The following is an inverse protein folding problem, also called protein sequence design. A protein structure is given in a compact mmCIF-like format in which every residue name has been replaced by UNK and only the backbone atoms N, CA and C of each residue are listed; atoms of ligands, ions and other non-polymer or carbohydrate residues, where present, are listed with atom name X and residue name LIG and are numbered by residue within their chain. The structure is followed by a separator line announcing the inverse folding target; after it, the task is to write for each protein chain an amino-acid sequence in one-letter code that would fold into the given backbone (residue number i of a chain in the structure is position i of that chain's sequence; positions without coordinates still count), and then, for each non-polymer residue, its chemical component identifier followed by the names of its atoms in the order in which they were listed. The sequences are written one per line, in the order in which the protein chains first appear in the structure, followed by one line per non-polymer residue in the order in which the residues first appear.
data_IF_344433721054
#
_entry.id   IF_344433721054
#
_cell.length_a   1.000
_cell.length_b   1.000
_cell.length_c   1.000
_cell.angle_alpha   90.00
_cell.angle_beta   90.00
_cell.angle_gamma   90.00
#
_symmetry.space_group_name_H-M   'P 1'
#
loop_
_entity.id
_entity.type
_entity.pdbx_description
1 polymer ?
#
# COMPACT_ATOMS: atom_id res chain seq x y z
N UNK A 1 -6.25 -20.88 10.29
CA UNK A 1 -5.79 -21.98 9.59
C UNK A 1 -4.52 -22.40 10.27
N UNK A 2 -4.33 -24.04 10.72
CA UNK A 2 -3.56 -24.00 11.57
C UNK A 2 -2.19 -24.87 10.29
N UNK A 3 -0.98 -24.02 10.45
CA UNK A 3 0.14 -24.15 8.91
C UNK A 3 1.31 -25.17 10.04
N UNK A 4 1.15 -25.55 11.41
CA UNK A 4 2.00 -25.85 11.83
C UNK A 4 1.49 -27.50 12.74
N UNK A 5 0.89 -28.49 12.48
CA UNK A 5 -0.02 -29.40 13.26
C UNK A 5 0.65 -30.18 14.41
N UNK A 6 2.35 -29.89 14.77
CA UNK A 6 2.75 -30.37 15.85
C UNK A 6 3.13 -29.39 16.84
N UNK A 7 2.24 -28.65 16.84
CA UNK A 7 2.15 -27.43 17.78
C UNK A 7 0.07 -27.30 18.11
N UNK A 8 0.06 -27.53 19.99
CA UNK A 8 -1.06 -27.17 20.49
C UNK A 8 -1.54 -26.05 20.26
N UNK A 9 -2.81 -25.59 19.91
CA UNK A 9 -3.30 -24.23 19.51
C UNK A 9 -3.97 -24.03 20.83
N UNK A 10 -3.78 -23.11 21.64
CA UNK A 10 -4.45 -22.80 22.97
C UNK A 10 -5.32 -21.54 22.50
N UNK A 11 -7.05 -21.75 22.73
CA UNK A 11 -7.70 -20.38 22.63
C UNK A 11 -8.59 -20.52 23.22
N UNK A 12 -8.65 -19.35 24.27
CA UNK A 12 -9.25 -20.04 25.51
C UNK A 12 -10.73 -19.09 24.96
N UNK A 13 -10.68 -18.04 24.48
CA UNK A 13 -12.15 -17.91 24.07
C UNK A 13 -12.93 -18.78 23.69
N UNK A 14 -12.96 -19.54 23.07
CA UNK A 14 -13.75 -20.78 22.41
C UNK A 14 -14.66 -21.89 23.81
N UNK A 15 -13.90 -21.99 25.02
CA UNK A 15 -14.03 -22.25 25.94
C UNK A 15 -14.65 -21.49 27.30
N UNK A 16 -13.78 -20.45 27.13
CA UNK A 16 -14.85 -19.50 27.96
C UNK A 16 -16.18 -18.80 27.77
N UNK A 17 -16.93 -18.74 28.74
CA UNK A 17 -18.01 -17.29 28.70
C UNK A 17 -17.69 -15.91 28.43
N UNK A 18 -16.49 -15.77 27.52
CA UNK A 18 -16.21 -14.04 27.23
C UNK A 18 -16.38 -14.20 26.19
N UNK A 19 -17.23 -14.06 25.20
CA UNK A 19 -17.92 -14.15 24.12
C UNK A 19 -17.92 -12.52 23.32
N UNK A 20 -17.94 -12.08 24.47
CA UNK A 20 -18.33 -10.26 24.06
C UNK A 20 -17.13 -9.20 24.53
N UNK A 21 -17.06 -8.15 23.67
CA UNK A 21 -15.84 -6.69 24.45
C UNK A 21 -16.42 -6.48 26.02
N UNK A 22 -17.86 -6.40 26.00
CA UNK A 22 -18.59 -6.14 27.50
C UNK A 22 -18.30 -7.22 28.85
N UNK A 23 -18.46 -8.52 28.51
CA UNK A 23 -17.71 -9.70 29.40
C UNK A 23 -16.44 -9.52 28.99
N UNK A 24 -15.46 -9.69 28.48
CA UNK A 24 -14.15 -9.08 28.78
C UNK A 24 -13.71 -7.79 29.60
N UNK A 25 -14.18 -6.59 29.37
CA UNK A 25 -13.77 -5.65 30.41
C UNK A 25 -14.39 -5.65 32.06
N UNK A 26 -15.57 -6.57 32.18
CA UNK A 26 -16.26 -7.04 33.25
C UNK A 26 -15.52 -8.10 33.92
N UNK A 27 -14.31 -8.65 33.30
CA UNK A 27 -13.82 -9.90 33.37
C UNK A 27 -12.71 -9.05 33.67
N UNK A 28 -11.87 -8.39 33.03
CA UNK A 28 -10.44 -7.61 33.47
C UNK A 28 -10.61 -7.00 34.21
N UNK A 29 -12.22 -5.39 34.93
CA UNK A 29 -12.08 -5.21 36.00
C UNK A 29 -12.43 -5.69 37.23
N UNK A 30 -12.92 -6.89 36.94
CA UNK A 30 -12.74 -7.39 38.18
C UNK A 30 -11.75 -8.25 38.74
N UNK A 31 -10.65 -8.48 38.07
CA UNK A 31 -9.21 -8.82 38.21
C UNK A 31 -8.22 -7.64 38.38
N UNK A 32 -8.47 -6.05 38.67
CA UNK A 32 -8.17 -5.68 38.75
C UNK A 32 -6.63 -5.71 37.38
N UNK A 33 -7.22 -5.70 36.31
CA UNK A 33 -6.49 -5.57 35.52
C UNK A 33 -6.44 -4.03 34.32
N UNK A 34 -6.13 -3.23 34.19
CA UNK A 34 -6.39 -2.14 33.68
C UNK A 34 -6.37 -2.61 32.09
N UNK A 35 -7.62 -1.34 31.44
CA UNK A 35 -8.65 -1.21 30.65
C UNK A 35 -8.13 0.10 29.88
N UNK A 36 -7.42 0.70 29.02
CA UNK A 36 -7.37 1.88 28.44
C UNK A 36 -8.68 2.47 28.51
N UNK A 37 -9.05 3.47 29.25
CA UNK A 37 -10.13 4.20 28.23
C UNK A 37 -10.19 5.64 27.69
N UNK A 38 -10.77 6.00 26.57
CA UNK A 38 -10.62 6.73 25.85
C UNK A 38 -10.38 8.16 26.60
N UNK A 39 -10.86 9.29 26.16
CA UNK A 39 -10.78 10.89 26.97
C UNK A 39 -12.69 10.82 27.26
N UNK A 40 -13.84 9.83 26.93
CA UNK A 40 -14.55 10.41 27.63
C UNK A 40 -14.78 9.07 28.91
N UNK A 41 -13.97 8.27 28.99
CA UNK A 41 -14.19 7.32 29.86
C UNK A 41 -14.69 6.04 29.21
N UNK A 42 -15.31 6.02 27.96
CA UNK A 42 -15.64 4.94 27.17
C UNK A 42 -14.33 3.76 26.70
N UNK A 43 -14.56 2.46 26.17
CA UNK A 43 -13.49 1.51 25.53
C UNK A 43 -12.68 2.09 24.19
N UNK A 44 -11.90 1.90 24.52
CA UNK A 44 -11.39 2.20 23.35
C UNK A 44 -11.91 1.66 21.77
N UNK A 45 -11.31 1.99 20.68
CA UNK A 45 -11.12 1.51 19.61
C UNK A 45 -10.88 0.21 19.37
N UNK A 46 -11.07 -0.50 18.79
CA UNK A 46 -10.53 -1.93 18.43
C UNK A 46 -9.30 -1.72 17.54
N UNK A 47 -8.23 -1.75 18.08
CA UNK A 47 -6.65 -1.11 17.14
C UNK A 47 -5.63 -2.39 17.66
N UNK A 48 -5.12 -2.53 16.07
CA UNK A 48 -4.05 -3.02 16.02
C UNK A 48 -3.22 -2.29 15.18
N UNK A 49 -1.67 -2.43 16.08
CA UNK A 49 -0.45 -1.47 15.59
C UNK A 49 0.56 -2.43 15.11
N UNK A 50 1.42 -2.05 14.42
CA UNK A 50 2.39 -2.46 13.77
C UNK A 50 3.52 -1.67 13.13
N UNK A 51 4.27 -2.04 12.27
CA UNK A 51 5.72 -0.83 12.11
C UNK A 51 5.02 -0.30 10.41
N UNK A 52 4.66 -1.05 9.81
CA UNK A 52 3.85 -0.71 8.75
C UNK A 52 2.87 0.51 8.59
N UNK A 53 1.33 -0.41 9.18
CA UNK A 53 0.41 0.22 9.65
C UNK A 53 -0.38 0.14 11.24
N UNK A 54 -1.57 1.30 11.44
CA UNK A 54 -2.06 1.13 12.44
C UNK A 54 -3.68 0.74 11.99
N UNK A 55 -4.20 -0.20 12.44
CA UNK A 55 -6.15 -0.30 12.22
C UNK A 55 -6.96 0.15 13.06
N UNK A 56 -8.30 0.60 12.65
CA UNK A 56 -8.90 1.17 13.75
C UNK A 56 -10.14 0.30 13.30
N UNK A 57 -11.19 -0.11 14.06
CA UNK A 57 -12.20 -1.12 14.19
C UNK A 57 -13.13 -0.61 15.32
N UNK A 58 -14.62 -0.86 14.68
CA UNK A 58 -15.96 -0.70 16.27
C UNK A 58 -16.27 0.59 16.18
N UNK A 59 -17.18 1.15 16.93
CA UNK A 59 -17.71 2.22 17.62
C UNK A 59 -18.33 3.08 16.61
N UNK A 60 -18.02 4.24 16.50
CA UNK A 60 -18.62 4.70 15.48
C UNK A 60 -18.27 4.48 13.87
N UNK A 61 -17.19 3.38 13.30
CA UNK A 61 -16.86 3.40 12.47
C UNK A 61 -17.65 2.23 12.37
N UNK A 62 -18.79 1.39 13.10
CA UNK A 62 -19.56 0.30 12.49
C UNK A 62 -20.63 1.00 11.04
N UNK A 63 -20.72 2.74 11.26
CA UNK A 63 -21.87 3.18 10.75
C UNK A 63 -20.72 4.16 9.71
N UNK A 64 -20.56 3.26 8.06
CA UNK A 64 -19.94 4.04 7.13
C UNK A 64 -20.19 5.25 6.87
N UNK A 65 -21.62 6.06 7.38
CA UNK A 65 -21.59 7.51 6.71
C UNK A 65 -21.04 8.09 7.79
N UNK A 66 -20.49 7.60 8.84
CA UNK A 66 -19.67 8.38 9.84
C UNK A 66 -18.70 8.49 9.80
N UNK A 67 -18.41 9.80 9.94
CA UNK A 67 -16.87 10.11 9.45
C UNK A 67 -16.00 9.71 10.76
N UNK A 68 -14.94 9.25 10.49
CA UNK A 68 -13.83 8.67 11.53
C UNK A 68 -13.00 10.01 12.41
N UNK A 69 -13.00 9.54 13.73
CA UNK A 69 -12.91 10.69 14.32
C UNK A 69 -11.11 11.16 14.45
N UNK A 70 -11.16 12.68 14.13
CA UNK A 70 -9.68 12.78 14.58
C UNK A 70 -9.03 12.59 15.43
N UNK A 71 -9.67 11.81 16.89
CA UNK A 71 -8.34 12.11 18.34
C UNK A 71 -7.80 10.46 17.87
N UNK A 72 -8.67 9.49 17.53
CA UNK A 72 -8.39 8.29 17.24
C UNK A 72 -6.51 8.00 16.64
N UNK A 73 -6.97 8.69 15.58
CA UNK A 73 -4.97 9.23 14.72
C UNK A 73 -4.17 9.46 15.81
N UNK A 74 -3.06 8.73 15.64
CA UNK A 74 -1.69 8.20 16.32
C UNK A 74 -0.96 8.60 15.94
N UNK A 75 -0.41 8.54 14.85
CA UNK A 75 0.44 8.63 13.38
C UNK A 75 0.93 9.78 12.68
N UNK A 76 -0.14 10.51 12.57
CA UNK A 76 -0.63 11.57 11.63
C UNK A 76 -1.42 12.33 11.94
N UNK A 77 -0.87 13.51 11.69
CA UNK A 77 -1.51 14.51 12.17
C UNK A 77 -2.63 15.25 11.36
N UNK A 78 -3.62 15.63 11.41
CA UNK A 78 -4.78 15.62 10.77
C UNK A 78 -3.90 16.84 9.31
N UNK A 79 -4.99 16.75 8.03
CA UNK A 79 -4.09 17.45 6.94
C UNK A 79 -4.49 18.75 7.17
N UNK A 80 -5.19 19.43 8.29
CA UNK A 80 -5.87 20.66 8.48
C UNK A 80 -4.62 21.21 9.40
N UNK A 81 -4.23 20.56 9.91
CA UNK A 81 -3.04 20.85 11.27
C UNK A 81 -1.36 20.64 10.71
N UNK A 82 -1.53 20.14 9.35
CA UNK A 82 -0.15 19.99 8.94
C UNK A 82 0.61 21.08 8.41
N UNK A 83 1.97 20.91 8.35
CA UNK A 83 2.48 22.26 7.99
C UNK A 83 1.91 23.07 6.31
N UNK A 84 2.74 24.15 6.50
CA UNK A 84 1.62 24.95 5.32
C UNK A 84 3.45 25.15 4.28
N UNK A 85 4.76 24.47 4.47
CA UNK A 85 5.44 24.02 3.75
C UNK A 85 5.38 22.39 3.39
N UNK A 86 5.98 22.40 1.82
CA UNK A 86 5.97 21.64 1.03
C UNK A 86 7.45 20.90 1.69
N UNK A 87 7.35 19.25 1.82
CA UNK A 87 8.48 18.86 2.36
C UNK A 87 9.35 17.65 0.99
N UNK A 88 9.97 17.91 0.40
CA UNK A 88 10.68 16.86 -0.64
C UNK A 88 11.34 15.65 0.25
N UNK A 89 10.91 14.54 -0.18
CA UNK A 89 11.55 13.54 0.39
C UNK A 89 12.21 12.17 -0.89
N UNK A 90 13.24 12.04 -0.99
CA UNK A 90 14.17 11.32 -2.25
C UNK A 90 14.78 9.49 -1.65
N UNK A 91 14.12 8.51 -2.36
CA UNK A 91 14.11 7.29 -2.05
C UNK A 91 14.96 6.82 -3.29
N UNK A 92 16.05 6.11 -2.34
CA UNK A 92 16.89 5.17 -3.32
C UNK A 92 16.71 3.56 -3.36
N UNK A 93 16.15 3.14 -4.42
CA UNK A 93 15.85 1.68 -4.54
C UNK A 93 16.86 1.01 -5.62
N UNK A 94 17.16 -0.24 -4.95
CA UNK A 94 17.99 -1.13 -5.48
C UNK A 94 17.54 -2.50 -5.81
N UNK A 95 17.16 -2.90 -7.00
CA UNK A 95 16.72 -4.07 -7.32
C UNK A 95 14.80 -3.99 -6.52
N UNK A 96 14.24 -3.20 -6.80
CA UNK A 96 13.07 -3.06 -6.15
C UNK A 96 12.83 -2.60 -4.81
N UNK A 97 14.50 -2.86 -4.08
CA UNK A 97 14.53 -2.50 -2.48
C UNK A 97 14.79 -1.01 -2.08
N UNK A 98 13.92 -0.46 -1.41
CA UNK A 98 14.73 0.97 -0.71
C UNK A 98 15.42 0.53 0.24
N UNK A 99 16.91 1.65 -0.25
CA UNK A 99 17.56 1.01 0.63
C UNK A 99 18.44 2.85 1.27
N UNK A 100 17.74 3.40 1.07
CA UNK A 100 18.29 4.80 1.44
C UNK A 100 16.68 6.24 0.94
N UNK A 101 17.15 7.12 2.21
CA UNK A 101 16.12 7.88 2.71
C UNK A 101 17.03 9.27 2.18
N UNK A 102 17.18 10.30 1.74
CA UNK A 102 18.09 11.54 1.39
C UNK A 102 19.31 11.31 1.19
N UNK A 103 19.66 10.30 0.49
CA UNK A 103 21.29 10.03 0.61
C UNK A 103 21.61 9.26 1.93
N UNK A 104 20.83 9.05 2.74
CA UNK A 104 21.36 8.20 4.65
C UNK A 104 20.53 6.87 3.88
N UNK A 105 21.66 5.63 4.18
CA UNK A 105 21.21 4.69 3.62
C UNK A 105 21.18 3.92 5.18
N UNK A 106 19.50 3.07 5.34
CA UNK A 106 19.00 2.83 6.58
C UNK A 106 18.89 1.14 6.94
N UNK A 107 18.16 0.54 7.82
CA UNK A 107 18.07 -0.94 7.93
C UNK A 107 16.87 -0.62 7.32
N UNK A 108 15.99 -1.81 6.91
CA UNK A 108 14.58 -1.66 6.49
C UNK A 108 13.61 -1.20 7.55
N UNK A 109 13.61 -1.65 8.79
CA UNK A 109 13.10 -1.12 9.77
C UNK A 109 13.23 0.67 10.21
N UNK A 110 14.52 0.74 9.79
CA UNK A 110 14.65 2.73 10.44
C UNK A 110 13.84 3.27 9.39
N UNK A 111 14.09 2.75 7.70
CA UNK A 111 14.08 3.35 6.40
C UNK A 111 12.66 3.43 6.99
N UNK A 112 11.61 2.51 7.21
CA UNK A 112 10.31 2.42 7.24
C UNK A 112 9.74 3.54 8.52
N UNK A 113 10.43 3.65 9.49
CA UNK A 113 9.98 4.19 10.84
C UNK A 113 10.26 6.09 9.92
N UNK A 114 11.61 6.54 9.82
CA UNK A 114 12.14 7.36 9.09
C UNK A 114 10.64 8.00 8.10
N UNK A 115 10.15 7.14 7.24
CA UNK A 115 8.92 7.79 6.50
C UNK A 115 7.15 7.70 7.19
N UNK A 116 7.67 6.72 8.22
CA UNK A 116 6.43 6.98 8.73
C UNK A 116 6.41 8.29 9.21
N UNK A 117 7.37 9.13 10.39
CA UNK A 117 7.66 10.28 10.45
C UNK A 117 7.16 10.96 9.71
N UNK A 118 7.67 10.96 8.68
CA UNK A 118 8.07 12.43 7.86
C UNK A 118 6.58 12.38 7.24
N UNK A 119 5.72 11.12 6.47
CA UNK A 119 4.76 11.13 6.07
C UNK A 119 3.28 11.66 7.10
N UNK A 120 3.62 11.19 8.31
CA UNK A 120 2.56 10.90 9.56
C UNK A 120 2.45 12.92 9.63
N UNK A 121 3.63 13.30 9.94
CA UNK A 121 3.53 14.96 10.30
C UNK A 121 3.23 15.48 9.16
N UNK A 122 3.12 15.37 8.20
CA UNK A 122 2.42 15.74 6.60
C UNK A 122 1.38 15.46 6.48
N UNK A 123 0.12 15.07 7.11
CA UNK A 123 -0.49 13.78 7.34
C UNK A 123 -1.25 12.77 6.20
N UNK A 124 -0.02 12.57 5.90
CA UNK A 124 -0.23 11.35 4.62
C UNK A 124 -0.18 10.09 5.16
N UNK A 125 -1.15 9.23 4.76
CA UNK A 125 -1.41 7.65 4.97
C UNK A 125 -2.44 7.23 5.67
N UNK A 126 -3.62 8.38 5.68
CA UNK A 126 -4.69 7.76 6.04
C UNK A 126 -5.81 6.97 5.57
N UNK A 127 -6.70 5.95 5.35
CA UNK A 127 -6.92 5.30 4.65
C UNK A 127 -8.67 4.67 5.05
N UNK A 128 -9.74 4.92 5.10
CA UNK A 128 -11.03 4.62 5.17
C UNK A 128 -11.11 3.57 4.05
N UNK A 129 -11.86 2.27 4.17
CA UNK A 129 -12.18 1.50 3.16
C UNK A 129 -13.21 0.15 3.92
N UNK A 130 -14.06 -0.04 3.24
CA UNK A 130 -15.11 -1.03 3.63
C UNK A 130 -14.54 -2.47 2.71
N UNK A 131 -13.92 -2.91 3.94
CA UNK A 131 -13.48 -3.98 2.62
C UNK A 131 -14.17 -5.67 3.14
N UNK A 132 -13.78 -6.83 2.39
CA UNK A 132 -14.30 -8.07 2.54
C UNK A 132 -13.47 -9.04 3.43
N UNK A 133 -14.21 -9.47 4.49
CA UNK A 133 -13.82 -10.40 5.21
C UNK A 133 -13.85 -12.20 4.43
N UNK A 134 -12.54 -12.60 4.44
CA UNK A 134 -12.36 -14.04 4.24
C UNK A 134 -13.73 -14.97 4.40
N UNK A 135 -14.17 -14.68 5.47
CA UNK A 135 -15.45 -15.23 6.02
C UNK A 135 -17.08 -14.66 5.27
N UNK A 136 -16.53 -13.70 4.04
CA UNK A 136 -17.95 -13.35 3.17
C UNK A 136 -18.87 -11.68 4.05
N UNK A 137 -18.24 -11.72 4.63
CA UNK A 137 -18.97 -10.06 5.50
C UNK A 137 -18.15 -8.81 4.83
N UNK A 138 -18.56 -8.05 4.73
CA UNK A 138 -17.95 -6.85 4.96
C UNK A 138 -17.74 -5.94 6.16
N UNK A 139 -16.47 -5.57 6.33
CA UNK A 139 -16.20 -4.69 7.80
C UNK A 139 -15.69 -3.40 6.91
N UNK A 140 -16.16 -2.35 7.76
CA UNK A 140 -15.23 -0.93 7.82
C UNK A 140 -13.97 -1.32 8.38
N UNK A 141 -12.82 -0.46 8.01
CA UNK A 141 -11.48 -0.28 8.80
C UNK A 141 -11.06 0.92 8.44
N UNK A 142 -10.32 1.58 9.08
CA UNK A 142 -9.63 2.78 9.30
C UNK A 142 -8.54 2.73 9.92
N UNK A 143 -7.07 3.18 8.54
CA UNK A 143 -6.12 2.48 8.75
C UNK A 143 -4.67 3.98 9.04
N UNK A 144 -3.48 3.91 9.32
CA UNK A 144 -2.38 4.53 9.27
C UNK A 144 -1.73 3.90 8.51
N UNK A 145 -1.11 4.05 7.82
CA UNK A 145 0.11 3.70 6.68
C UNK A 145 0.96 4.94 6.52
N UNK A 146 1.77 5.84 6.70
CA UNK A 146 2.59 6.99 6.40
C UNK A 146 3.24 6.56 5.91
N UNK A 147 4.70 5.60 6.22
CA UNK A 147 5.39 5.20 5.42
C UNK A 147 5.41 4.31 4.23
N UNK A 148 4.38 3.39 4.39
CA UNK A 148 3.37 2.37 3.34
C UNK A 148 3.33 2.92 2.04
N UNK A 149 2.51 4.00 2.02
CA UNK A 149 2.12 5.50 1.43
C UNK A 149 3.21 5.90 0.44
N UNK A 150 3.96 5.99 0.96
CA UNK A 150 5.06 6.64 0.24
C UNK A 150 5.75 6.03 -0.40
N UNK A 151 5.97 4.36 0.06
CA UNK A 151 6.98 3.29 -0.39
C UNK A 151 6.49 2.97 -1.68
N UNK A 152 4.62 3.02 -1.69
CA UNK A 152 4.14 2.12 -3.04
C UNK A 152 4.14 3.28 -3.65
N UNK A 153 4.24 5.01 -3.80
CA UNK A 153 3.57 5.82 -4.73
C UNK A 153 5.62 5.81 -5.27
N UNK A 154 6.69 5.86 -4.55
CA UNK A 154 8.12 5.85 -5.25
C UNK A 154 8.15 4.46 -5.78
N UNK A 155 8.30 3.82 -5.13
CA UNK A 155 8.54 2.09 -5.91
C UNK A 155 7.52 2.54 -7.09
N UNK A 156 6.33 2.24 -6.98
CA UNK A 156 5.21 2.55 -8.90
C UNK A 156 6.21 3.71 -9.58
N UNK A 157 6.60 4.62 -8.99
CA UNK A 157 7.22 5.24 -10.03
C UNK A 157 8.32 5.17 -10.37
N UNK A 158 9.11 4.38 -9.69
CA UNK A 158 10.67 4.21 -10.27
C UNK A 158 10.39 2.85 -11.58
N UNK A 159 9.37 1.86 -11.12
CA UNK A 159 9.14 0.67 -12.33
C UNK A 159 8.62 1.40 -13.82
N UNK A 160 8.03 2.76 -13.37
CA UNK A 160 7.35 3.30 -14.56
C UNK A 160 8.60 3.58 -15.80
N UNK A 161 9.70 3.81 -15.18
CA UNK A 161 10.80 4.19 -15.87
C UNK A 161 11.38 3.47 -16.40
N UNK A 162 11.59 1.18 -15.74
CA UNK A 162 12.15 0.52 -16.26
C UNK A 162 11.20 -0.50 -16.82
N UNK A 163 10.10 -0.95 -16.29
CA UNK A 163 9.70 -1.93 -16.46
C UNK A 163 8.77 -1.52 -18.00
N UNK A 164 8.53 -2.05 -19.25
CA UNK A 164 7.93 -2.16 -20.31
C UNK A 164 6.64 -2.34 -19.34
N UNK A 165 5.19 -1.77 -20.49
CA UNK A 165 3.82 -2.00 -20.61
C UNK A 165 3.58 -2.99 -20.26
N UNK A 166 3.89 -4.04 -21.52
CA UNK A 166 3.37 -5.49 -20.87
C UNK A 166 3.89 -5.89 -19.65
N UNK A 167 5.31 -5.98 -18.99
CA UNK A 167 5.77 -6.62 -17.81
C UNK A 167 4.82 -5.70 -16.56
N UNK A 168 4.77 -4.71 -16.90
CA UNK A 168 3.17 -3.93 -15.86
C UNK A 168 2.27 -4.39 -15.76
N UNK A 169 1.68 -4.97 -16.99
CA UNK A 169 0.26 -5.04 -16.79
C UNK A 169 0.45 -6.84 -16.01
N UNK A 170 1.56 -7.61 -16.55
CA UNK A 170 1.80 -8.49 -16.13
C UNK A 170 1.38 -8.82 -14.76
N UNK A 171 2.23 -7.82 -13.98
CA UNK A 171 2.62 -7.72 -12.45
C UNK A 171 1.07 -7.30 -12.07
N UNK A 172 0.83 -6.19 -12.21
CA UNK A 172 -0.72 -5.75 -11.84
C UNK A 172 -1.94 -6.49 -11.88
N UNK A 173 -2.07 -7.74 -12.58
CA UNK A 173 -2.92 -8.78 -13.25
C UNK A 173 -2.50 -9.84 -12.12
N UNK A 174 -1.02 -10.26 -11.41
CA UNK A 174 -0.70 -10.64 -10.29
C UNK A 174 -0.85 -10.08 -8.82
N UNK A 175 -1.20 -8.91 -8.83
CA UNK A 175 -1.26 -8.28 -7.25
C UNK A 175 -2.20 -8.98 -6.42
N UNK A 176 -3.44 -9.11 -7.02
CA UNK A 176 -4.63 -9.37 -6.01
C UNK A 176 -4.69 -10.68 -5.95
N UNK A 177 -4.02 -11.15 -6.83
CA UNK A 177 -3.85 -13.12 -6.55
C UNK A 177 -3.12 -13.05 -5.28
N UNK A 178 -1.40 -12.71 -5.36
CA UNK A 178 -0.51 -12.54 -3.89
C UNK A 178 -1.24 -11.81 -3.08
N UNK A 179 -1.80 -10.94 -3.16
CA UNK A 179 -2.77 -10.14 -2.01
C UNK A 179 -3.54 -10.96 -1.29
N UNK A 180 -4.45 -12.01 -2.34
CA UNK A 180 -4.94 -12.89 -1.64
C UNK A 180 -4.50 -14.15 -0.85
N UNK A 181 -3.59 -14.81 -1.36
CA UNK A 181 -2.58 -15.93 -0.91
C UNK A 181 -2.11 -15.33 0.59
N UNK A 182 -1.42 -13.96 0.65
CA UNK A 182 -1.59 -13.60 2.20
C UNK A 182 -2.62 -13.10 2.80
N UNK A 183 -3.73 -12.42 2.60
CA UNK A 183 -5.15 -12.39 3.12
C UNK A 183 -5.30 -14.05 4.12
N UNK A 184 -4.72 -14.83 3.00
CA UNK A 184 -5.63 -16.10 3.66
C UNK A 184 -4.58 -17.00 4.41
N UNK A 185 -3.66 -16.36 4.62
CA UNK A 185 -2.42 -16.49 5.57
C UNK A 185 -1.82 -18.02 4.56
N UNK A 186 -1.95 -17.86 3.41
CA UNK A 186 -1.13 -19.24 2.77
C UNK A 186 0.57 -18.63 2.50
N UNK A 187 1.39 -17.98 3.19
CA UNK A 187 2.25 -17.49 3.63
C UNK A 187 3.75 -18.21 2.34
N UNK A 188 3.78 -19.70 3.04
CA UNK A 188 4.45 -20.77 2.50
C UNK A 188 3.85 -21.35 1.77
N UNK A 189 2.94 -21.24 1.01
CA UNK A 189 2.00 -22.24 -0.09
C UNK A 189 3.13 -22.11 -1.58
N UNK A 190 3.31 -23.03 -2.36
CA UNK A 190 3.92 -22.91 -3.25
C UNK A 190 3.27 -22.00 -4.23
N UNK A 191 2.37 -21.33 -4.27
CA UNK A 191 2.11 -20.40 -5.26
C UNK A 191 2.48 -19.17 -5.11
N UNK A 192 2.41 -18.51 -4.18
CA UNK A 192 3.34 -17.96 -3.26
C UNK A 192 4.45 -17.66 -3.62
N UNK A 193 5.33 -18.70 -3.36
CA UNK A 193 6.89 -18.62 -3.50
C UNK A 193 7.19 -18.29 -5.42
N UNK A 194 5.98 -19.13 -6.19
CA UNK A 194 6.19 -18.82 -7.81
C UNK A 194 6.00 -17.48 -7.98
N UNK A 195 4.66 -16.62 -7.58
CA UNK A 195 4.70 -15.32 -7.11
C UNK A 195 5.74 -14.81 -7.22
N UNK A 196 6.11 -14.87 -6.00
CA UNK A 196 7.60 -14.18 -5.52
C UNK A 196 8.93 -14.09 -6.47
N UNK A 197 8.93 -15.19 -6.89
CA UNK A 197 10.41 -15.66 -7.82
C UNK A 197 9.73 -14.83 -9.41
N UNK A 198 8.68 -15.22 -9.54
CA UNK A 198 8.10 -13.97 -11.04
C UNK A 198 8.55 -12.03 -10.61
N UNK A 199 8.26 -11.83 -9.41
CA UNK A 199 8.11 -10.40 -8.78
C UNK A 199 9.90 -10.29 -8.70
N UNK A 200 10.44 -11.05 -8.30
CA UNK A 200 11.68 -11.02 -7.92
C UNK A 200 12.57 -10.71 -9.41
N UNK A 201 12.13 -11.60 -10.61
CA UNK A 201 12.39 -11.17 -11.64
C UNK A 201 12.52 -10.22 -12.45
N UNK A 202 11.23 -9.37 -12.48
CA UNK A 202 10.63 -8.43 -12.76
C UNK A 202 11.49 -7.09 -11.81
N UNK A 203 11.85 -7.26 -10.72
CA UNK A 203 12.66 -6.10 -9.83
C UNK A 203 14.43 -6.20 -10.25
N UNK A 204 15.34 -6.54 -10.81
CA UNK A 204 16.32 -7.14 -11.12
C UNK A 204 16.92 -5.29 -11.63
N UNK A 205 16.25 -4.94 -12.28
CA UNK A 205 16.62 -3.58 -12.69
C UNK A 205 16.04 -2.46 -12.03
N UNK A 206 15.16 -2.67 -11.45
CA UNK A 206 14.46 -2.13 -10.90
C UNK A 206 15.25 -1.12 -9.65
N UNK A 207 16.16 -0.05 -10.63
CA UNK A 207 17.41 0.48 -9.30
C UNK A 207 17.34 2.11 -10.10
N UNK A 208 17.25 2.99 -9.24
CA UNK A 208 17.11 4.61 -9.15
C UNK A 208 16.60 5.36 -7.88
N UNK A 209 16.58 6.31 -8.27
CA UNK A 209 15.68 7.34 -7.26
C UNK A 209 14.12 7.80 -7.70
N UNK A 210 13.92 8.11 -6.45
CA UNK A 210 12.63 8.71 -6.66
C UNK A 210 12.30 10.08 -5.55
N UNK A 211 11.92 11.05 -6.27
CA UNK A 211 11.51 12.31 -5.27
C UNK A 211 9.85 12.29 -4.80
N UNK A 212 9.58 12.50 -3.81
CA UNK A 212 8.14 12.69 -3.93
C UNK A 212 8.02 13.98 -3.17
N UNK A 213 7.12 14.43 -3.11
CA UNK A 213 6.26 15.59 -2.19
C UNK A 213 5.41 15.20 -1.40
N UNK A 214 5.22 15.63 -0.02
CA UNK A 214 4.37 15.59 0.70
C UNK A 214 4.03 17.04 1.15
N UNK A 215 2.55 16.64 1.10
CA UNK A 215 1.78 18.26 1.47
C UNK A 215 0.60 17.99 1.72
N UNK A 216 0.06 18.07 3.13
CA UNK A 216 -1.10 18.25 3.74
C UNK A 216 -2.09 17.19 3.59
N UNK A 217 -1.44 16.23 4.07
CA UNK A 217 -2.35 14.81 3.52
C UNK A 217 -1.88 13.90 2.08
N UNK A 218 -1.37 14.70 1.50
CA UNK A 218 -0.83 14.58 -0.04
C UNK A 218 0.32 14.05 -0.24
N UNK A 219 0.64 12.45 -1.04
CA UNK A 219 2.13 12.64 -1.81
C UNK A 219 2.27 12.30 -2.98
N UNK A 220 3.17 13.39 -3.42
CA UNK A 220 2.82 13.23 -4.99
C UNK A 220 4.16 12.90 -5.32
N UNK A 221 4.32 12.22 -6.88
CA UNK A 221 5.40 12.07 -6.80
C UNK A 221 5.93 13.09 -8.76
N UNK A 222 7.70 13.18 -7.98
CA UNK A 222 7.91 15.00 -8.71
C UNK A 222 9.07 14.38 -9.16
N UNK A 223 9.79 13.48 -9.32
CA UNK A 223 10.97 13.19 -9.86
C UNK A 223 10.98 11.73 -9.72
N UNK A 224 11.84 10.90 -10.69
CA UNK A 224 12.70 9.98 -11.03
C UNK A 224 14.12 9.78 -11.75
N UNK A 225 14.76 9.12 -11.45
CA UNK A 225 15.83 8.75 -12.25
C UNK A 225 16.61 7.53 -12.47
N UNK A 226 17.16 7.08 -13.10
CA UNK A 226 17.20 5.61 -13.45
C UNK A 226 18.61 5.08 -13.95
N UNK A 227 19.68 4.42 -14.03
CA UNK A 227 20.88 4.36 -14.89
C UNK A 227 19.73 3.17 -15.38
N UNK A 228 18.87 2.53 -15.38
CA UNK A 228 18.24 0.92 -16.39
C UNK A 228 17.17 1.89 -16.63
N UNK A 229 16.85 3.12 -17.34
CA UNK A 229 15.47 3.86 -17.96
C UNK A 229 15.32 3.63 -19.18
N UNK A 230 13.97 3.02 -19.55
CA UNK A 230 14.15 2.56 -21.04
C UNK A 230 13.48 3.45 -21.67
N UNK A 231 13.10 5.17 -20.54
CA UNK A 231 12.18 6.06 -21.26
C UNK A 231 14.16 6.98 -22.00
N UNK A 232 12.99 7.60 -23.38
CA UNK A 232 14.30 7.83 -24.12
C UNK A 232 13.59 9.50 -24.37
N UNK A 233 14.27 10.54 -23.97
CA UNK A 233 13.53 11.92 -24.41
C UNK A 233 13.57 11.97 -26.11
N UNK A 234 14.83 11.22 -26.79
CA UNK A 234 15.14 12.15 -28.39
C UNK A 234 13.86 10.90 -29.25
N UNK A 235 13.09 9.93 -28.64
CA UNK A 235 12.17 9.16 -29.01
C UNK A 235 10.99 9.55 -28.98
N UNK A 236 10.38 10.16 -27.36
CA UNK A 236 9.32 11.23 -27.29
C UNK A 236 9.47 12.73 -27.31
N UNK A 237 10.26 12.93 -27.68
CA UNK A 237 10.43 14.34 -27.91
C UNK A 237 9.17 14.79 -29.04
N UNK A 238 8.88 16.21 -28.64
CA UNK A 238 7.70 16.64 -29.81
C UNK A 238 8.89 17.76 -31.02
N UNK A 239 9.23 17.85 -30.79
CA UNK A 239 10.49 18.82 -31.40
C UNK A 239 11.12 17.53 -32.32
N UNK A 240 11.22 18.62 -34.12
CA UNK A 240 11.99 17.71 -35.05
C UNK A 240 13.30 17.01 -34.74
N UNK A 241 13.08 15.83 -35.42
CA UNK A 241 14.78 15.17 -35.49
C UNK A 241 14.69 13.91 -34.51
N UNK A 242 13.33 13.41 -34.15
CA UNK A 242 13.12 12.29 -33.54
C UNK A 242 13.65 10.97 -34.00
N UNK A 243 14.21 10.51 -33.40
CA UNK A 243 14.79 8.87 -33.89
C UNK A 243 13.55 7.80 -33.97
N UNK A 244 12.19 7.93 -34.13
CA UNK A 244 11.30 7.68 -34.12
C UNK A 244 10.40 8.32 -35.89
N UNK A 245 10.36 6.90 -36.72
CA UNK A 245 9.30 7.37 -38.42
C UNK A 245 7.70 7.08 -38.12
N UNK A 246 7.29 8.13 -37.87
CA UNK A 246 5.55 8.19 -37.75
C UNK A 246 5.58 7.46 -38.67
N UNK A 247 5.66 7.70 -39.88
CA UNK A 247 4.90 6.75 -41.10
C UNK A 247 4.63 5.31 -40.94
N UNK A 248 5.40 4.84 -39.85
CA UNK A 248 5.28 3.13 -39.69
C UNK A 248 4.25 3.27 -38.42
N UNK A 249 3.40 3.99 -37.53
CA UNK A 249 2.13 3.97 -37.62
C UNK A 249 0.98 3.68 -38.37
N UNK A 250 1.55 4.04 -39.76
CA UNK A 250 0.03 4.13 -40.32
C UNK A 250 -0.15 2.74 -40.84
N UNK A 251 0.39 1.19 -40.96
CA UNK A 251 0.41 0.12 -41.04
C UNK A 251 -0.41 0.02 -39.44
N UNK A 252 0.23 -0.29 -38.63
CA UNK A 252 -0.05 -0.45 -37.34
C UNK A 252 -1.63 0.15 -36.75
N UNK A 253 -1.94 0.97 -37.09
CA UNK A 253 -3.54 1.57 -37.04
C UNK A 253 -3.98 0.96 -38.47
N UNK A 254 -3.86 0.65 -39.38
CA UNK A 254 -4.60 0.15 -40.25
C UNK A 254 -5.02 -1.30 -39.77
N UNK A 255 -3.94 -2.42 -39.24
CA UNK A 255 -4.03 -3.88 -39.17
C UNK A 255 -4.85 -3.42 -37.46
N UNK A 256 -4.95 -2.95 -36.47
CA UNK A 256 -5.19 -2.62 -35.50
C UNK A 256 -7.10 -2.29 -35.65
N UNK A 257 -7.18 -1.41 -37.16
CA UNK A 257 -8.49 -1.37 -37.32
C UNK A 257 -9.83 -2.17 -38.01
N UNK A 258 -8.87 -3.20 -38.30
CA UNK A 258 -9.52 -4.24 -38.93
C UNK A 258 -10.28 -5.05 -38.76
N UNK A 259 -10.74 -5.18 -37.03
CA UNK A 259 -11.71 -5.78 -36.26
C UNK A 259 -12.46 -5.18 -36.13
N UNK A 260 -12.35 -3.95 -36.00
CA UNK A 260 -13.50 -3.13 -35.66
C UNK A 260 -14.43 -2.95 -37.14
N UNK A 261 -13.83 -2.64 -38.65
CA UNK A 261 -14.11 -2.35 -39.54
C UNK A 261 -14.90 -4.06 -39.62
N UNK A 262 -14.57 -5.03 -39.87
CA UNK A 262 -15.26 -6.34 -39.89
C UNK A 262 -16.54 -6.55 -39.29
N UNK A 263 -16.20 -6.27 -37.86
CA UNK A 263 -17.42 -5.61 -36.96
C UNK A 263 -18.67 -4.71 -37.66
N UNK A 264 -18.84 -3.66 -37.94
CA UNK A 264 -19.27 -3.06 -38.72
C UNK A 264 -20.13 -3.28 -39.25
N UNK A 265 -19.52 -4.30 -40.64
CA UNK A 265 -19.95 -4.79 -41.67
C UNK A 265 -21.00 -5.71 -41.20
N UNK A 266 -21.23 -6.15 -39.96
CA UNK A 266 -22.34 -7.31 -39.32
C UNK A 266 -23.42 -6.44 -38.72
N UNK A 267 -23.40 -5.28 -38.67
CA UNK A 267 -24.06 -4.44 -38.31
C UNK A 267 -25.30 -3.91 -38.69
#
# INVERSE_FOLDING_TARGET
MYKRQDINIIAPWREWDLDSRTKLIEWAEKRNISVPKDKRGEPPYSTDANLLHISYEGKALEDPWVSANEEMFTRTVSPMHAPDEEEEVIIEFKEGTPVAVNGKRLSPAELLEDLNIKAGRNGVGRVDIVENRFVGMKSRGVYETPGGTILHIAHRGIEQLILDGPAMLLRDELMPKYASLIYNGLWFSPEREMLQSLIDESQKNVSGEVKVRLFKGNCSLVGRRSPKSIYSEGIVTFEAGNNYDQKDADGFIKLNALRLQQRKRVK
#
